data_IF_867284108568
#
_entry.id   IF_867284108568
#
_cell.length_a   1.000
_cell.length_b   1.000
_cell.length_c   1.000
_cell.angle_alpha   90.00
_cell.angle_beta   90.00
_cell.angle_gamma   90.00
#
_symmetry.space_group_name_H-M   'P 1'
#
loop_
_entity.id
_entity.type
_entity.pdbx_description
1 polymer ?
#
# COMPACT_ATOMS: atom_id res chain seq x y z
N UNK A 1 11.61 -5.94 1.69
CA UNK A 1 10.60 -6.39 1.86
C UNK A 1 9.88 -7.23 0.57
N UNK A 2 9.54 -8.54 0.61
CA UNK A 2 9.02 -9.54 0.08
C UNK A 2 8.14 -8.96 -0.06
N UNK A 3 6.77 -8.43 0.96
CA UNK A 3 5.77 -8.06 0.28
C UNK A 3 6.02 -6.90 -0.64
N UNK A 4 6.76 -5.62 -0.68
CA UNK A 4 6.38 -5.06 -1.52
C UNK A 4 7.01 -5.26 -2.75
N UNK A 5 7.99 -6.21 -3.14
CA UNK A 5 8.46 -6.49 -4.41
C UNK A 5 7.28 -7.62 -4.68
N UNK A 6 6.60 -8.71 -4.04
CA UNK A 6 5.49 -9.49 -4.56
C UNK A 6 4.45 -8.26 -5.61
N UNK A 7 3.91 -7.26 -4.53
CA UNK A 7 3.19 -5.79 -4.98
C UNK A 7 3.71 -5.24 -5.93
N UNK A 8 4.65 -4.80 -5.89
CA UNK A 8 4.70 -4.31 -7.41
C UNK A 8 4.98 -5.05 -8.34
N UNK A 9 5.24 -6.27 -8.11
CA UNK A 9 5.21 -7.24 -9.57
C UNK A 9 3.66 -7.19 -9.76
N UNK A 10 2.82 -7.63 -8.87
CA UNK A 10 1.17 -7.65 -8.97
C UNK A 10 0.64 -7.00 -9.58
N UNK A 11 1.18 -5.13 -9.36
CA UNK A 11 0.13 -4.47 -9.94
C UNK A 11 0.81 -4.18 -11.05
N UNK A 12 2.32 -4.72 -11.75
CA UNK A 12 3.10 -4.03 -12.64
C UNK A 12 2.48 -5.32 -13.79
N UNK A 13 1.78 -6.28 -13.54
CA UNK A 13 1.09 -7.10 -14.27
C UNK A 13 -0.08 -7.41 -14.18
N UNK A 14 -0.67 -6.42 -13.27
CA UNK A 14 -2.55 -6.36 -13.15
C UNK A 14 -3.00 -7.77 -12.85
N UNK A 15 -2.05 -8.19 -11.66
CA UNK A 15 -2.39 -9.66 -11.16
C UNK A 15 -2.96 -9.20 -9.45
N UNK A 16 -4.05 -8.65 -9.91
CA UNK A 16 -4.80 -8.14 -8.50
C UNK A 16 -5.35 -9.59 -7.39
N UNK A 17 -5.61 -10.38 -7.81
CA UNK A 17 -6.02 -11.71 -7.77
C UNK A 17 -4.82 -12.08 -6.20
N UNK A 18 -3.83 -12.50 -6.76
CA UNK A 18 -2.58 -12.41 -6.29
C UNK A 18 -2.62 -11.66 -4.87
N UNK A 19 -2.38 -10.39 -5.43
CA UNK A 19 -2.15 -9.39 -4.26
C UNK A 19 -3.18 -9.56 -3.42
N UNK A 20 -4.71 -9.57 -3.62
CA UNK A 20 -5.83 -9.63 -2.60
C UNK A 20 -5.60 -10.87 -1.75
N UNK A 21 -4.97 -12.55 -2.23
CA UNK A 21 -4.97 -13.46 -1.60
C UNK A 21 -3.82 -13.20 -0.47
N UNK A 22 -2.88 -12.58 -0.94
CA UNK A 22 -1.54 -12.36 0.00
C UNK A 22 -2.03 -11.19 1.10
N UNK A 23 -3.17 -10.38 1.27
CA UNK A 23 -3.76 -9.47 1.71
C UNK A 23 -4.25 -9.77 2.83
N UNK A 24 -4.81 -11.32 2.61
CA UNK A 24 -6.08 -11.48 3.52
C UNK A 24 -5.30 -13.00 3.31
N UNK A 25 -4.41 -13.01 4.00
CA UNK A 25 -3.49 -14.02 3.99
C UNK A 25 -3.61 -14.79 5.98
N UNK A 26 -3.83 -15.76 6.77
CA UNK A 26 -3.79 -15.46 8.04
C UNK A 26 -3.16 -16.55 8.09
N UNK A 27 -2.42 -16.02 9.31
CA UNK A 27 -1.56 -17.09 10.18
C UNK A 27 -1.85 -17.19 11.29
N UNK A 28 -1.86 -18.43 11.80
CA UNK A 28 -1.82 -18.73 13.66
C UNK A 28 -1.01 -17.58 14.27
N UNK A 29 -1.69 -17.14 15.43
CA UNK A 29 -0.92 -16.27 16.35
C UNK A 29 -0.90 -17.17 17.15
N UNK A 30 1.06 -17.15 17.38
CA UNK A 30 2.09 -17.64 18.43
C UNK A 30 1.86 -16.93 19.41
N UNK A 31 0.90 -15.77 20.29
CA UNK A 31 1.06 -15.30 21.46
C UNK A 31 0.95 -16.11 22.39
N UNK A 32 0.33 -16.72 22.34
CA UNK A 32 -0.29 -17.77 23.89
C UNK A 32 -0.34 -19.23 23.29
N UNK A 33 -0.15 -20.05 24.29
CA UNK A 33 -0.42 -21.60 23.61
C UNK A 33 -2.15 -21.94 23.95
N UNK A 34 -3.19 -20.92 24.50
CA UNK A 34 -4.06 -21.08 24.91
C UNK A 34 -5.08 -20.13 23.24
N UNK A 35 -4.16 -19.69 22.69
CA UNK A 35 -5.07 -18.66 21.88
C UNK A 35 -5.14 -19.48 20.20
N UNK A 36 -6.31 -19.54 20.01
CA UNK A 36 -7.39 -20.23 18.93
C UNK A 36 -6.94 -18.70 17.61
N UNK A 37 -6.44 -17.79 18.05
CA UNK A 37 -6.37 -16.18 17.49
C UNK A 37 -5.78 -16.72 16.39
N UNK A 38 -6.43 -15.99 15.03
CA UNK A 38 -5.09 -15.83 13.40
C UNK A 38 -5.12 -14.16 13.68
N UNK A 39 -4.07 -13.97 13.07
CA UNK A 39 -3.63 -12.44 12.47
C UNK A 39 -3.42 -12.41 11.22
N UNK A 40 -3.68 -11.28 10.46
CA UNK A 40 -3.39 -11.48 9.02
C UNK A 40 -1.73 -11.36 9.75
N UNK A 41 -1.81 -11.93 7.96
CA UNK A 41 0.09 -12.06 7.40
C UNK A 41 0.37 -10.23 7.05
N UNK A 42 -0.55 -9.56 6.73
CA UNK A 42 -0.01 -8.25 6.07
C UNK A 42 0.63 -7.89 7.30
N UNK A 43 -0.33 -7.78 9.10
CA UNK A 43 0.01 -7.14 9.70
C UNK A 43 1.27 -7.32 10.58
N UNK A 44 2.10 -8.54 9.92
CA UNK A 44 3.22 -9.21 10.30
C UNK A 44 4.33 -9.02 9.61
N UNK A 45 4.18 -8.43 8.20
CA UNK A 45 5.10 -8.15 7.24
C UNK A 45 5.76 -6.88 6.94
N UNK A 46 4.38 -6.04 7.51
CA UNK A 46 4.53 -4.29 7.58
C UNK A 46 5.58 -4.09 8.66
N UNK A 47 6.77 -3.50 8.23
CA UNK A 47 7.46 -3.39 9.08
C UNK A 47 7.01 -1.92 10.06
N UNK A 48 5.92 -1.93 10.47
CA UNK A 48 5.16 -0.77 11.02
C UNK A 48 5.93 -0.45 12.17
N UNK A 49 6.35 -0.81 13.04
CA UNK A 49 7.22 -0.65 14.05
C UNK A 49 8.68 0.45 14.08
N UNK A 50 9.01 0.47 13.26
CA UNK A 50 10.35 0.98 12.88
C UNK A 50 9.92 2.05 12.81
N UNK A 51 10.70 3.48 13.74
CA UNK A 51 10.51 4.75 13.83
C UNK A 51 11.52 5.09 12.66
N UNK A 52 10.65 6.31 12.48
CA UNK A 52 11.13 7.23 11.53
C UNK A 52 12.52 8.11 11.69
N UNK A 53 12.62 8.20 12.58
CA UNK A 53 13.71 8.75 13.37
C UNK A 53 15.15 7.73 13.27
N UNK A 54 14.59 6.83 13.79
CA UNK A 54 15.93 5.67 14.19
C UNK A 54 16.27 5.33 12.64
N UNK A 55 15.30 5.25 11.50
CA UNK A 55 15.37 4.79 10.09
C UNK A 55 16.59 5.88 9.50
N UNK A 56 15.66 7.27 10.04
CA UNK A 56 17.00 8.47 9.18
C UNK A 56 18.25 8.29 9.83
N UNK A 57 18.33 8.14 11.14
CA UNK A 57 19.69 8.10 11.93
C UNK A 57 20.89 7.43 11.04
N UNK A 58 19.96 5.85 11.23
CA UNK A 58 20.69 4.77 10.64
C UNK A 58 21.14 4.93 9.27
N UNK A 59 20.31 5.87 8.76
CA UNK A 59 20.84 5.75 7.16
C UNK A 59 21.52 6.88 6.67
N UNK A 60 21.56 7.76 7.72
CA UNK A 60 22.02 9.22 7.19
C UNK A 60 21.27 10.25 6.46
N UNK A 61 19.56 9.94 6.90
CA UNK A 61 19.44 10.65 5.92
C UNK A 61 18.01 11.62 6.34
N UNK A 62 17.05 12.38 5.79
CA UNK A 62 16.17 12.99 6.48
C UNK A 62 14.88 12.93 5.60
N UNK A 63 14.13 11.71 5.75
CA UNK A 63 13.22 11.63 4.64
C UNK A 63 11.87 11.51 5.39
N UNK A 64 11.05 11.74 4.85
CA UNK A 64 9.70 12.20 5.52
C UNK A 64 8.65 10.69 5.89
N UNK A 65 9.35 9.51 5.07
CA UNK A 65 8.83 8.54 4.69
C UNK A 65 10.12 7.70 4.69
N UNK A 66 10.62 7.52 5.57
CA UNK A 66 12.43 6.99 5.42
C UNK A 66 11.92 5.23 4.99
N UNK A 67 10.50 4.73 5.14
CA UNK A 67 10.93 3.22 5.06
C UNK A 67 10.43 3.29 3.95
N UNK A 68 9.46 3.50 3.72
CA UNK A 68 8.66 3.38 1.84
C UNK A 68 9.91 4.14 1.21
N UNK A 69 10.81 5.23 1.25
CA UNK A 69 11.54 5.85 0.33
C UNK A 69 12.69 4.72 0.28
N UNK A 70 13.32 4.10 1.62
CA UNK A 70 14.55 3.10 1.41
C UNK A 70 14.25 2.21 0.80
N UNK A 71 12.88 1.38 0.62
CA UNK A 71 12.32 0.14 0.33
C UNK A 71 12.42 0.41 -1.18
N UNK A 72 11.54 1.62 -1.74
CA UNK A 72 11.92 1.87 -2.76
C UNK A 72 13.15 1.99 -3.74
N UNK A 73 14.20 2.60 -3.35
CA UNK A 73 15.26 2.27 -3.39
C UNK A 73 16.56 1.25 -3.32
N UNK A 74 15.78 0.15 -2.43
CA UNK A 74 16.47 -0.96 -2.66
C UNK A 74 15.98 -1.71 -3.50
N UNK A 75 15.03 -1.81 -3.97
CA UNK A 75 13.65 -2.63 -4.55
C UNK A 75 14.34 -2.28 -6.05
N UNK A 76 13.74 -0.97 -6.72
CA UNK A 76 14.33 -0.53 -8.08
C UNK A 76 15.60 -1.33 -8.51
N UNK A 77 16.81 -1.92 -8.31
CA UNK A 77 17.71 -2.30 -9.12
C UNK A 77 16.86 -3.89 -9.72
N UNK A 78 15.89 -4.74 -8.75
CA UNK A 78 15.28 -5.55 -9.11
C UNK A 78 14.54 -5.46 -10.47
N UNK A 79 13.94 -4.60 -10.38
CA UNK A 79 12.84 -3.93 -11.37
C UNK A 79 13.28 -3.50 -12.56
N UNK A 80 14.50 -3.35 -12.37
CA UNK A 80 14.93 -2.25 -13.76
C UNK A 80 14.99 -2.67 -15.46
N UNK A 81 14.41 -4.59 -15.41
CA UNK A 81 14.76 -5.20 -16.58
C UNK A 81 13.06 -4.71 -16.73
N UNK A 82 12.01 -5.24 -16.14
CA UNK A 82 10.86 -5.08 -16.56
C UNK A 82 9.96 -4.01 -16.25
N UNK A 83 10.77 -2.81 -15.36
CA UNK A 83 9.97 -1.23 -15.61
C UNK A 83 11.50 -0.71 -15.72
N UNK A 84 11.75 -0.12 -17.21
CA UNK A 84 13.07 0.42 -17.93
C UNK A 84 12.77 1.78 -17.41
N UNK A 85 11.60 2.21 -17.55
CA UNK A 85 10.93 4.45 -17.34
C UNK A 85 11.30 4.30 -15.59
N UNK A 86 11.92 5.19 -14.38
CA UNK A 86 11.60 5.25 -13.01
C UNK A 86 10.33 5.64 -13.18
N UNK A 87 9.93 6.99 -14.04
CA UNK A 87 8.45 7.58 -13.76
C UNK A 87 7.03 6.16 -13.52
N UNK A 88 7.59 5.04 -14.15
CA UNK A 88 6.66 3.76 -14.14
C UNK A 88 6.92 3.52 -13.16
N UNK A 89 8.17 2.65 -12.70
CA UNK A 89 8.49 2.55 -11.48
C UNK A 89 7.96 2.74 -10.27
N UNK A 90 8.10 4.13 -10.06
CA UNK A 90 7.60 4.84 -8.82
C UNK A 90 6.12 4.87 -9.05
N UNK A 91 5.59 5.17 -10.03
CA UNK A 91 4.07 5.14 -10.15
C UNK A 91 3.60 3.55 -9.48
N UNK A 92 4.47 2.87 -10.20
CA UNK A 92 4.13 1.43 -9.85
C UNK A 92 4.08 1.05 -8.50
N UNK A 93 5.12 1.61 -7.81
CA UNK A 93 5.33 1.38 -6.53
C UNK A 93 4.76 2.01 -5.19
N UNK A 94 3.80 3.17 -5.60
CA UNK A 94 2.91 3.84 -5.36
C UNK A 94 1.60 3.53 -5.43
N UNK A 95 0.91 3.01 -6.45
CA UNK A 95 -0.11 2.57 -6.54
C UNK A 95 -0.59 0.78 -5.04
N UNK A 96 0.71 0.10 -5.43
CA UNK A 96 1.29 -0.68 -4.53
C UNK A 96 0.66 0.12 -3.11
N UNK A 97 1.53 1.04 -2.59
CA UNK A 97 1.32 1.45 -1.20
C UNK A 97 0.32 2.01 -1.26
N UNK A 98 -0.87 2.52 -2.24
CA UNK A 98 -2.64 2.95 -1.79
C UNK A 98 -3.15 1.75 -1.39
N UNK A 99 -2.95 0.73 -2.73
CA UNK A 99 -3.91 -0.90 -2.38
C UNK A 99 -3.36 -1.51 -0.95
N UNK A 100 -1.99 -1.26 -0.65
CA UNK A 100 -1.79 -2.31 0.42
C UNK A 100 -2.48 -1.02 1.74
N UNK A 101 -2.24 0.62 2.16
CA UNK A 101 -3.39 1.19 2.82
C UNK A 101 -4.45 0.50 2.65
N UNK A 102 -5.50 1.06 1.52
CA UNK A 102 -7.13 0.38 1.75
C UNK A 102 -7.33 -0.67 2.17
N UNK A 103 -6.41 -1.66 1.52
CA UNK A 103 -6.40 -3.36 2.58
C UNK A 103 -5.98 -3.36 4.04
N UNK A 104 -5.28 -2.74 4.40
CA UNK A 104 -4.57 -2.92 5.88
C UNK A 104 -5.93 -2.44 6.52
N UNK A 105 -6.50 -0.73 6.05
CA UNK A 105 -8.12 -0.33 6.95
C UNK A 105 -9.16 -1.20 6.30
N UNK A 106 -9.03 -2.01 5.41
CA UNK A 106 -10.28 -3.25 5.18
C UNK A 106 -10.29 -4.25 6.33
N UNK A 107 -9.06 -4.62 6.41
CA UNK A 107 -8.84 -5.93 7.15
C UNK A 107 -8.84 -5.51 9.21
N UNK A 108 -9.36 -3.85 9.12
CA UNK A 108 -9.34 -3.93 10.77
C UNK A 108 -7.84 -2.86 11.22
N UNK A 109 -7.00 -2.58 10.10
CA UNK A 109 -5.63 -2.17 10.67
C UNK A 109 -5.12 -2.51 11.62
N UNK A 110 -4.43 -2.11 13.29
CA UNK A 110 -4.08 -1.82 14.23
C UNK A 110 -5.24 -1.51 15.04
N UNK A 111 -5.70 -2.94 15.93
CA UNK A 111 -6.17 -2.57 17.12
C UNK A 111 -5.62 -1.16 17.74
N UNK A 112 -4.61 -1.07 18.57
CA UNK A 112 -4.05 0.06 19.00
C UNK A 112 -3.76 1.15 18.32
N UNK A 113 -3.62 1.31 16.51
CA UNK A 113 -3.71 2.44 15.93
C UNK A 113 -4.80 2.53 15.08
N UNK A 114 -6.05 2.36 14.94
CA UNK A 114 -7.32 2.86 14.02
C UNK A 114 -6.78 3.74 12.74
N UNK A 115 -6.43 4.09 12.88
CA UNK A 115 -6.48 5.70 12.10
C UNK A 115 -5.02 5.05 10.89
N UNK A 116 -4.01 5.01 11.51
CA UNK A 116 -3.11 4.39 11.08
C UNK A 116 -3.14 3.46 10.32
N UNK A 117 -2.18 3.45 8.89
CA UNK A 117 -1.94 3.03 7.24
C UNK A 117 -0.79 3.45 7.10
N UNK A 118 -0.42 2.56 6.33
CA UNK A 118 1.01 2.28 5.70
C UNK A 118 0.98 3.16 4.16
N UNK A 119 0.98 4.67 4.33
CA UNK A 119 0.82 5.28 3.46
C UNK A 119 2.00 5.76 2.44
N UNK A 120 3.53 5.71 3.40
CA UNK A 120 4.30 5.99 2.25
C UNK A 120 4.85 6.99 1.63
N UNK A 121 5.14 6.57 0.84
CA UNK A 121 5.67 7.72 -0.96
C UNK A 121 4.36 7.69 -1.36
N UNK A 122 3.57 7.13 -1.16
CA UNK A 122 2.04 7.52 -1.93
C UNK A 122 1.63 8.79 -1.32
N UNK A 123 1.56 9.10 0.31
CA UNK A 123 0.98 10.14 0.29
C UNK A 123 1.89 11.68 0.53
N UNK A 124 2.98 11.50 0.25
CA UNK A 124 4.15 12.14 0.31
C UNK A 124 4.08 12.60 -1.34
N UNK A 125 4.01 12.05 -2.29
CA UNK A 125 4.26 11.91 -3.46
C UNK A 125 2.54 12.80 -4.06
N UNK A 126 1.32 11.91 -3.46
CA UNK A 126 0.04 12.80 -4.69
C UNK A 126 -0.09 14.24 -3.53
N UNK A 127 0.46 14.71 -2.83
CA UNK A 127 0.74 15.93 -2.16
C UNK A 127 1.66 17.32 -3.43
N UNK A 128 2.73 16.40 -3.96
CA UNK A 128 3.42 17.22 -4.81
C UNK A 128 2.76 17.18 -6.13
N UNK A 129 2.29 15.93 -6.09
CA UNK A 129 1.82 15.44 -7.66
C UNK A 129 0.36 15.78 -7.88
N UNK A 130 -0.26 16.22 -6.95
CA UNK A 130 -1.52 17.06 -7.50
C UNK A 130 -1.10 18.43 -7.64
N UNK A 131 0.35 18.80 -7.78
CA UNK A 131 0.50 20.37 -8.60
C UNK A 131 0.73 20.02 -9.92
N UNK A 132 1.13 18.86 -10.30
CA UNK A 132 1.56 19.09 -11.43
C UNK A 132 0.99 17.34 -12.43
N UNK A 133 0.76 17.35 -13.81
CA UNK A 133 0.04 16.38 -14.22
C UNK A 133 1.16 15.68 -14.19
N UNK A 134 0.66 14.34 -13.36
CA UNK A 134 1.38 12.74 -13.49
C UNK A 134 0.06 11.97 -14.04
N UNK A 135 0.49 11.41 -15.06
CA UNK A 135 -0.80 10.81 -15.94
C UNK A 135 -1.18 9.03 -15.24
N UNK A 136 0.14 8.68 -14.99
CA UNK A 136 0.10 7.24 -14.37
C UNK A 136 -0.95 6.74 -13.48
N UNK A 137 -0.67 8.03 -12.41
CA UNK A 137 -1.61 8.36 -11.14
C UNK A 137 -3.51 8.89 -11.18
N UNK A 138 -3.03 9.54 -11.69
CA UNK A 138 -4.33 9.97 -12.49
C UNK A 138 -5.56 9.05 -12.99
N UNK A 139 -4.82 8.36 -13.91
CA UNK A 139 -5.28 7.67 -14.90
C UNK A 139 -5.59 6.28 -14.08
N UNK A 140 -5.19 5.94 -13.23
CA UNK A 140 -5.56 4.17 -12.25
C UNK A 140 -7.03 4.73 -11.33
N UNK A 141 -6.97 6.30 -10.63
CA UNK A 141 -7.58 6.47 -10.20
C UNK A 141 -8.89 6.61 -11.11
N UNK A 142 -8.89 7.29 -11.88
CA UNK A 142 -9.92 7.70 -12.98
C UNK A 142 -10.44 6.44 -13.20
N UNK A 143 -9.53 5.66 -13.67
CA UNK A 143 -10.51 4.27 -14.08
C UNK A 143 -11.39 3.63 -12.85
N UNK A 144 -10.98 3.53 -11.53
CA UNK A 144 -11.62 3.16 -10.59
C UNK A 144 -13.16 4.09 -10.38
N UNK A 145 -13.21 5.24 -10.58
CA UNK A 145 -14.17 5.75 -10.88
C UNK A 145 -15.43 5.85 -11.79
N UNK A 146 -14.67 5.75 -13.16
CA UNK A 146 -15.35 5.25 -14.38
C UNK A 146 -16.07 4.10 -14.46
N UNK A 147 -15.09 3.01 -14.23
CA UNK A 147 -15.26 1.98 -14.28
C UNK A 147 -15.81 1.01 -13.22
N UNK A 148 -16.11 1.27 -12.26
CA UNK A 148 -16.80 1.12 -10.47
C UNK A 148 -16.15 -0.34 -10.48
N UNK A 149 -17.33 -1.18 -10.53
CA UNK A 149 -17.21 -3.24 -10.40
C UNK A 149 -16.68 -3.57 -11.51
N UNK A 150 -15.86 -2.81 -12.74
CA UNK A 150 -15.33 -3.55 -13.95
C UNK A 150 -13.77 -2.92 -13.42
N UNK A 151 -13.61 -2.27 -12.34
CA UNK A 151 -12.30 -2.05 -12.20
C UNK A 151 -11.40 -2.95 -12.07
N UNK A 152 -10.57 -3.39 -12.49
CA UNK A 152 -9.73 -4.60 -12.82
C UNK A 152 -9.38 -4.97 -11.24
N UNK A 153 -8.45 -4.04 -10.24
CA UNK A 153 -8.78 -4.63 -8.71
C UNK A 153 -10.15 -5.16 -8.34
N UNK A 154 -11.07 -4.51 -8.43
CA UNK A 154 -12.27 -4.96 -8.04
C UNK A 154 -12.47 -6.35 -8.37
N UNK A 155 -12.10 -6.40 -9.66
CA UNK A 155 -13.32 -7.37 -10.84
C UNK A 155 -12.33 -8.74 -10.20
N UNK A 156 -11.17 -8.42 -9.66
CA UNK A 156 -10.00 -9.44 -9.23
C UNK A 156 -10.21 -10.15 -7.54
N UNK A 157 -11.32 -9.23 -7.32
CA UNK A 157 -11.64 -9.46 -5.48
C UNK A 157 -11.44 -9.04 -4.62
N UNK A 158 -10.19 -7.85 -5.19
CA UNK A 158 -10.28 -6.57 -3.95
C UNK A 158 -11.66 -5.88 -3.38
N UNK A 159 -11.14 -5.75 -2.39
CA UNK A 159 -12.53 -4.49 -1.73
C UNK A 159 -14.01 -5.81 -1.82
N UNK A 160 -13.61 -6.81 -1.26
CA UNK A 160 -14.90 -7.74 -1.57
C UNK A 160 -15.69 -7.78 -2.66
N UNK A 161 -14.60 -7.46 -3.85
CA UNK A 161 -15.02 -7.60 -5.16
C UNK A 161 -16.31 -6.47 -5.88
N UNK A 162 -16.62 -5.15 -4.56
CA UNK A 162 -17.86 -4.00 -4.58
C UNK A 162 -16.84 -2.61 -4.22
N UNK A 163 -17.40 -2.11 -5.34
CA UNK A 163 -16.35 -0.53 -5.58
C UNK A 163 -17.14 0.58 -4.41
N UNK A 164 -18.65 -0.33 -3.65
CA UNK A 164 -18.87 1.26 -2.39
C UNK A 164 -18.25 0.69 -1.68
N UNK A 165 -17.31 -0.67 -1.27
CA UNK A 165 -16.42 -0.53 -0.44
C UNK A 165 -14.86 0.16 -0.56
N UNK A 166 -14.50 -0.04 -1.73
CA UNK A 166 -13.54 0.92 -2.16
C UNK A 166 -13.62 2.16 -1.65
N UNK A 167 -14.90 2.59 -2.49
CA UNK A 167 -15.30 4.38 -2.09
C UNK A 167 -15.83 4.01 -0.55
N UNK A 168 -16.00 3.59 -0.46
CA UNK A 168 -15.57 4.21 1.31
C UNK A 168 -14.35 3.98 2.46
N UNK A 169 -13.65 3.26 2.03
CA UNK A 169 -12.04 3.05 1.85
C UNK A 169 -11.36 3.79 2.02
N UNK A 170 -11.59 4.77 0.69
CA UNK A 170 -11.25 5.60 -0.27
C UNK A 170 -11.30 7.05 0.93
N UNK A 171 -12.64 7.51 1.27
CA UNK A 171 -13.33 7.89 2.01
C UNK A 171 -12.60 8.45 3.72
N UNK A 172 -12.53 7.03 4.13
CA UNK A 172 -12.04 6.82 5.91
C UNK A 172 -10.23 7.71 5.64
N UNK A 173 -9.92 6.94 3.96
CA UNK A 173 -8.36 7.66 4.21
C UNK A 173 -8.35 9.00 3.79
N UNK A 174 -8.75 9.57 3.21
CA UNK A 174 -8.97 10.93 3.27
C UNK A 174 -9.22 11.72 4.49
N UNK A 175 -10.44 11.46 4.97
CA UNK A 175 -10.33 12.28 6.49
C UNK A 175 -9.38 12.19 7.66
N UNK A 176 -8.56 10.77 7.26
CA UNK A 176 -8.15 10.69 8.38
C UNK A 176 -6.32 11.43 8.02
N UNK A 177 -6.46 11.99 6.83
CA UNK A 177 -5.05 12.94 6.30
C UNK A 177 -5.29 14.16 6.68
N UNK A 178 -6.45 14.52 7.24
CA UNK A 178 -6.82 16.13 7.32
C UNK A 178 -6.60 16.47 8.84
N UNK A 179 -6.53 15.62 9.71
CA UNK A 179 -6.47 15.73 11.57
C UNK A 179 -5.41 15.29 11.53
N UNK A 180 -4.45 15.35 10.66
CA UNK A 180 -2.82 15.44 11.31
C UNK A 180 -1.86 16.43 11.06
N UNK A 181 -1.67 17.81 11.28
CA UNK A 181 -1.53 19.55 11.39
C UNK A 181 -1.18 19.59 12.59
#
# INVERSE_FOLDING_TARGET
SMLYAIGIACVKYSKFSYLNTLFHLMLPEYSSPDSSGRIYFLNKLHPCYWDKDDLNQLNGTNYKTPLSTILSKQLRPYFQKEIFLESEYISTFCIFEYLLSLNFKHIGGLSYAPDWAPWGEFRWRTMIFMRGNNDLYSTFFAQAESQKNNWEPIKQGMFDGKYEVYKKLKTKIQTSTSTAH
#
